data_IF_251674722249
#
_entry.id   IF_251674722249
#
_cell.length_a   1.000
_cell.length_b   1.000
_cell.length_c   1.000
_cell.angle_alpha   90.00
_cell.angle_beta   90.00
_cell.angle_gamma   90.00
#
_symmetry.space_group_name_H-M   'P 1'
#
loop_
_entity.id
_entity.type
_entity.pdbx_description
1 polymer ?
#
# COMPACT_ATOMS: atom_id res chain seq x y z
N UNK A 1 -13.41 -3.47 -17.19
CA UNK A 1 -12.98 -3.13 -15.89
C UNK A 1 -13.66 -3.28 -14.97
N UNK A 2 -14.07 -4.05 -14.17
CA UNK A 2 -15.13 -3.73 -12.87
C UNK A 2 -14.90 -2.30 -11.76
N UNK A 3 -15.38 -1.85 -12.10
CA UNK A 3 -15.82 -0.16 -11.88
C UNK A 3 -16.43 -0.20 -10.72
N UNK A 4 -16.48 -0.96 -9.27
CA UNK A 4 -17.43 -1.19 -8.07
C UNK A 4 -17.17 0.26 -7.45
N UNK A 5 -18.59 1.03 -8.03
CA UNK A 5 -18.15 2.07 -7.15
C UNK A 5 -19.03 2.05 -5.66
N UNK A 6 -17.99 1.54 -4.77
CA UNK A 6 -18.30 1.13 -3.13
C UNK A 6 -18.54 2.60 -2.58
N UNK A 7 -19.62 2.93 -1.71
CA UNK A 7 -19.44 4.08 -0.81
C UNK A 7 -21.07 4.07 -0.06
N UNK A 8 -20.55 4.01 1.25
CA UNK A 8 -20.93 3.47 2.76
C UNK A 8 -20.56 4.28 3.94
N UNK A 9 -20.89 5.89 3.83
CA UNK A 9 -20.39 6.80 5.35
C UNK A 9 -21.93 5.88 5.91
N UNK A 10 -20.95 5.79 7.65
CA UNK A 10 -21.78 5.06 8.50
C UNK A 10 -21.13 6.76 9.43
N UNK A 11 -22.81 6.34 10.42
CA UNK A 11 -22.47 6.97 11.77
C UNK A 11 -22.80 6.35 13.22
N UNK A 12 -22.07 6.05 13.96
CA UNK A 12 -22.75 4.94 14.60
C UNK A 12 -22.80 6.04 16.41
N UNK A 13 -24.34 5.60 16.34
CA UNK A 13 -25.27 6.04 18.44
C UNK A 13 -24.86 4.54 19.35
N UNK A 14 -25.07 5.14 20.18
CA UNK A 14 -24.66 4.02 21.56
C UNK A 14 -25.86 2.64 21.16
N UNK A 15 -26.64 2.82 20.00
CA UNK A 15 -27.59 1.43 19.94
C UNK A 15 -28.03 1.48 18.62
N UNK A 16 -27.43 2.20 17.76
CA UNK A 16 -27.65 1.91 16.25
C UNK A 16 -26.38 2.63 15.61
N UNK A 17 -26.56 1.97 14.24
CA UNK A 17 -25.67 2.27 13.35
C UNK A 17 -26.44 2.91 12.11
N UNK A 18 -26.52 4.08 11.47
CA UNK A 18 -27.44 4.60 10.93
C UNK A 18 -25.94 4.51 9.53
N UNK A 19 -26.62 4.11 8.52
CA UNK A 19 -26.06 4.52 6.95
C UNK A 19 -26.05 5.26 6.01
N UNK A 20 -25.34 5.36 5.28
CA UNK A 20 -25.46 6.64 4.44
C UNK A 20 -25.42 7.58 5.18
N UNK A 21 -25.36 8.06 6.38
CA UNK A 21 -25.06 9.66 6.09
C UNK A 21 -24.36 10.45 5.15
N UNK A 22 -24.51 11.65 5.45
CA UNK A 22 -23.12 12.59 4.70
C UNK A 22 -21.66 12.27 5.48
N UNK A 23 -20.94 12.70 3.87
CA UNK A 23 -19.60 12.48 4.54
C UNK A 23 -18.94 13.05 5.59
N UNK A 24 -19.42 14.71 5.83
CA UNK A 24 -19.01 15.24 6.86
C UNK A 24 -19.53 14.78 8.22
N UNK A 25 -20.31 13.97 8.43
CA UNK A 25 -20.79 13.32 9.65
C UNK A 25 -20.33 12.30 9.65
N UNK A 26 -19.74 11.53 8.98
CA UNK A 26 -19.66 9.97 9.08
C UNK A 26 -18.53 9.77 9.90
N UNK A 27 -18.30 8.89 10.70
CA UNK A 27 -17.36 8.69 11.41
C UNK A 27 -16.64 7.47 11.09
N UNK A 28 -17.54 6.41 10.25
CA UNK A 28 -16.45 5.64 9.23
C UNK A 28 -16.81 5.84 7.95
N UNK A 29 -16.12 5.75 7.01
CA UNK A 29 -16.29 6.11 5.68
C UNK A 29 -15.62 4.83 5.03
N UNK A 30 -16.61 3.78 4.44
CA UNK A 30 -16.07 2.75 3.46
C UNK A 30 -16.41 2.99 2.26
N UNK A 31 -15.42 3.17 1.37
CA UNK A 31 -15.71 3.77 -0.05
C UNK A 31 -14.42 3.07 -0.95
N UNK A 32 -14.55 2.72 -2.39
CA UNK A 32 -13.53 2.68 -2.97
C UNK A 32 -12.49 3.76 -3.51
N UNK A 33 -11.40 3.65 -3.96
CA UNK A 33 -10.70 4.59 -4.56
C UNK A 33 -11.25 6.03 -5.63
N UNK A 34 -11.96 4.88 -6.40
CA UNK A 34 -12.87 5.56 -7.50
C UNK A 34 -13.49 6.57 -6.96
N UNK A 35 -14.54 5.71 -6.27
CA UNK A 35 -15.42 7.09 -5.71
C UNK A 35 -14.99 8.04 -4.84
N UNK A 36 -14.31 7.74 -3.41
CA UNK A 36 -13.47 8.72 -3.35
C UNK A 36 -12.85 10.08 -4.53
N UNK A 37 -11.96 9.84 -5.54
CA UNK A 37 -11.30 10.45 -6.34
C UNK A 37 -13.17 11.37 -6.91
N UNK A 38 -13.98 10.68 -7.39
CA UNK A 38 -15.11 11.26 -7.69
C UNK A 38 -15.65 12.56 -7.04
N UNK A 39 -15.78 12.14 -5.81
CA UNK A 39 -16.57 13.14 -4.66
C UNK A 39 -15.23 14.45 -4.53
N UNK A 40 -13.69 14.22 -4.16
CA UNK A 40 -12.86 15.10 -4.21
C UNK A 40 -12.36 15.70 -5.38
N UNK A 41 -12.53 15.02 -7.22
CA UNK A 41 -12.61 15.55 -8.11
C UNK A 41 -11.02 15.69 -8.30
N UNK A 42 -11.00 16.29 -9.77
CA UNK A 42 -9.56 15.93 -10.58
C UNK A 42 -8.52 17.42 -9.93
N UNK A 43 -8.91 18.03 -8.63
CA UNK A 43 -7.43 19.19 -8.58
C UNK A 43 -6.61 18.01 -7.66
N UNK A 44 -6.56 16.58 -7.80
CA UNK A 44 -5.91 15.67 -7.22
C UNK A 44 -4.46 15.47 -7.82
N UNK A 45 -4.59 15.82 -9.27
CA UNK A 45 -4.32 15.36 -10.32
C UNK A 45 -2.26 16.04 -10.07
N UNK A 46 -2.22 17.36 -9.51
CA UNK A 46 -1.03 18.32 -9.34
C UNK A 46 -0.25 17.96 -7.99
N UNK A 47 -0.71 16.93 -7.12
CA UNK A 47 -0.18 17.31 -6.06
C UNK A 47 1.04 16.83 -5.96
N UNK A 48 1.98 17.50 -5.96
CA UNK A 48 3.63 16.51 -5.39
C UNK A 48 3.90 16.21 -4.20
N UNK A 49 4.41 14.94 -3.67
CA UNK A 49 4.39 14.52 -3.10
C UNK A 49 5.40 14.89 -1.83
N UNK A 50 5.09 15.32 -0.60
CA UNK A 50 5.96 15.77 0.39
C UNK A 50 5.29 17.88 0.56
N UNK A 51 4.61 18.31 0.34
CA UNK A 51 4.24 19.84 0.47
C UNK A 51 2.78 19.59 0.70
N UNK A 52 2.38 19.19 2.09
CA UNK A 52 0.80 19.32 1.98
C UNK A 52 0.38 20.81 2.36
N UNK A 53 1.25 21.32 2.56
CA UNK A 53 0.81 22.98 3.81
C UNK A 53 0.24 23.57 2.52
N UNK A 54 0.67 24.17 0.96
CA UNK A 54 0.18 24.58 0.38
C UNK A 54 -0.97 24.11 -0.58
N UNK A 55 -1.26 23.46 -0.39
CA UNK A 55 -2.72 22.80 -0.84
C UNK A 55 -3.87 22.35 0.23
N UNK A 56 -4.76 23.58 -0.04
CA UNK A 56 -6.43 23.30 0.15
C UNK A 56 -7.18 22.88 -0.49
N UNK A 57 -7.33 22.03 -0.09
CA UNK A 57 -8.96 20.81 -0.77
C UNK A 57 -10.13 21.80 -0.90
N UNK A 58 -11.91 21.65 -2.00
CA UNK A 58 -12.78 22.53 -1.31
C UNK A 58 -13.08 21.34 -0.51
N UNK A 59 -12.90 20.18 -0.49
CA UNK A 59 -13.45 19.12 1.01
C UNK A 59 -13.19 19.17 2.07
N UNK A 60 -13.92 18.57 3.28
CA UNK A 60 -13.40 18.73 4.29
C UNK A 60 -13.58 17.30 5.09
N UNK A 61 -13.59 16.46 4.33
CA UNK A 61 -14.34 15.20 4.87
C UNK A 61 -13.51 14.25 5.24
N UNK A 62 -12.04 14.42 4.42
CA UNK A 62 -10.71 13.48 4.65
C UNK A 62 -9.45 13.95 5.53
N UNK A 63 -9.89 15.59 5.86
CA UNK A 63 -9.22 15.80 6.64
C UNK A 63 -8.62 15.48 7.92
N UNK A 64 -9.57 14.94 8.79
CA UNK A 64 -9.39 13.90 10.43
C UNK A 64 -9.31 12.97 10.04
N UNK A 65 -9.09 12.04 9.53
CA UNK A 65 -8.49 10.78 8.54
C UNK A 65 -7.51 10.12 10.00
N UNK A 66 -7.69 9.18 11.07
CA UNK A 66 -6.78 9.12 12.06
C UNK A 66 -6.42 7.42 11.74
N UNK A 67 -7.61 6.68 11.37
CA UNK A 67 -7.22 5.81 10.85
C UNK A 67 -7.39 5.31 9.00
N UNK A 68 -6.50 4.61 8.70
CA UNK A 68 -6.83 4.29 6.77
C UNK A 68 -6.54 2.92 6.74
N UNK A 69 -7.21 2.16 6.61
CA UNK A 69 -7.38 0.84 6.27
C UNK A 69 -6.78 0.74 4.04
N UNK A 70 -6.07 0.04 3.92
CA UNK A 70 -5.73 -0.14 2.38
C UNK A 70 -6.03 -1.87 2.34
N UNK A 71 -6.42 -2.36 0.88
CA UNK A 71 -6.89 -3.77 0.65
C UNK A 71 -6.20 -3.94 -0.56
N UNK A 72 -5.60 -4.98 -0.46
CA UNK A 72 -4.78 -5.62 -1.86
C UNK A 72 -5.85 -5.44 -3.01
N UNK A 73 -6.85 -5.71 -2.94
CA UNK A 73 -7.62 -5.54 -3.77
C UNK A 73 -7.62 -4.57 -4.83
N UNK A 74 -7.11 -3.54 -4.08
CA UNK A 74 -6.94 -2.11 -4.98
C UNK A 74 -5.77 -2.12 -6.16
N UNK A 75 -4.85 -3.26 -5.87
CA UNK A 75 -3.98 -3.31 -7.61
C UNK A 75 -4.34 -3.85 -8.54
N UNK A 76 -5.91 -4.23 -8.39
CA UNK A 76 -6.67 -5.10 -9.57
C UNK A 76 -7.59 -3.52 -10.19
N UNK A 77 -7.58 -2.70 -9.37
CA UNK A 77 -7.65 -1.62 -9.97
C UNK A 77 -7.17 -0.07 -10.59
N UNK A 78 -6.98 1.21 -11.07
CA UNK A 78 -6.08 1.73 -10.85
C UNK A 78 -5.40 2.57 -9.67
N UNK A 79 -4.10 2.05 -9.90
CA UNK A 79 -3.15 2.78 -8.71
C UNK A 79 -2.91 4.14 -8.62
N UNK A 80 -3.33 4.86 -9.59
CA UNK A 80 -3.29 6.38 -9.45
C UNK A 80 -4.64 7.12 -9.09
N UNK A 81 -5.86 6.15 -9.01
CA UNK A 81 -7.02 6.49 -8.23
C UNK A 81 -6.26 6.34 -6.33
N UNK A 82 -5.42 5.73 -6.33
CA UNK A 82 -5.26 5.32 -4.79
C UNK A 82 -4.25 6.38 -4.07
N UNK A 83 -3.18 6.53 -5.24
CA UNK A 83 -2.59 8.05 -5.05
C UNK A 83 -2.73 8.66 -4.62
N UNK A 84 -3.73 9.31 -5.67
CA UNK A 84 -4.88 10.26 -5.71
C UNK A 84 -5.65 10.77 -4.57
N UNK A 85 -6.18 9.85 -3.87
CA UNK A 85 -6.50 9.68 -2.58
C UNK A 85 -5.95 9.80 -1.20
N UNK A 86 -4.91 9.22 -1.35
CA UNK A 86 -3.87 9.30 0.21
C UNK A 86 -3.04 10.37 0.02
N UNK A 87 -2.72 11.31 -1.25
CA UNK A 87 -2.41 12.40 -1.47
C UNK A 87 -3.12 13.61 -0.51
N UNK A 88 -4.46 13.00 -0.91
CA UNK A 88 -5.66 14.15 -0.36
C UNK A 88 -6.11 13.57 0.91
N UNK A 89 -5.87 12.80 1.56
CA UNK A 89 -6.00 12.43 2.82
C UNK A 89 -4.89 13.57 3.93
N UNK A 90 -5.67 14.24 5.08
CA UNK A 90 -5.31 14.90 5.95
C UNK A 90 -4.60 16.24 5.27
N UNK A 91 -5.14 16.55 4.19
CA UNK A 91 -5.20 17.90 3.48
C UNK A 91 -5.93 18.88 4.39
N UNK A 92 -5.41 19.97 4.56
CA UNK A 92 -6.34 21.06 5.28
C UNK A 92 -7.35 21.30 4.01
N UNK A 93 -8.97 21.27 4.32
CA UNK A 93 -9.24 22.25 3.60
C UNK A 93 -9.51 23.92 3.68
N UNK A 94 -9.98 24.18 2.21
CA UNK A 94 -9.68 25.76 1.78
C UNK A 94 -10.65 26.50 3.10
N UNK A 95 -11.79 25.61 2.83
CA UNK A 95 -13.22 26.47 3.93
C UNK A 95 -13.51 25.20 4.73
N UNK A 96 -13.61 25.50 6.00
CA UNK A 96 -14.21 25.19 6.93
C UNK A 96 -15.71 25.72 7.45
N UNK A 97 -16.70 25.96 7.14
CA UNK A 97 -17.59 26.94 7.21
C UNK A 97 -18.72 25.94 8.19
N UNK A 98 -18.32 24.56 8.90
CA UNK A 98 -18.84 24.40 10.43
C UNK A 98 -17.61 23.31 11.28
N UNK A 99 -16.48 24.36 11.15
CA UNK A 99 -15.28 23.24 12.06
C UNK A 99 -15.18 24.34 12.93
N UNK A 100 -15.98 23.30 14.71
CA UNK A 100 -15.56 24.20 15.81
C UNK A 100 -14.22 23.94 16.04
N UNK A 101 -13.17 25.16 16.11
CA UNK A 101 -12.12 25.21 15.91
C UNK A 101 -11.01 25.36 17.51
N UNK A 102 -11.77 24.84 18.70
CA UNK A 102 -12.07 24.94 19.94
C UNK A 102 -11.38 23.38 20.49
N UNK A 103 -12.00 22.62 19.51
CA UNK A 103 -11.89 20.90 19.56
C UNK A 103 -11.43 20.50 18.47
N UNK A 104 -10.13 21.14 17.82
CA UNK A 104 -8.98 21.00 16.29
C UNK A 104 -8.00 20.68 17.46
N UNK A 105 -7.62 19.49 17.23
CA UNK A 105 -6.16 18.84 17.72
C UNK A 105 -5.04 20.09 17.16
N UNK A 106 -4.17 20.32 17.81
CA UNK A 106 -3.19 21.45 17.43
C UNK A 106 -2.25 20.84 16.15
N UNK A 107 -2.12 19.43 16.22
CA UNK A 107 -0.92 18.61 14.77
C UNK A 107 -1.40 19.26 13.48
N UNK A 108 -3.17 18.95 14.05
CA UNK A 108 -4.23 19.30 12.63
C UNK A 108 -3.95 20.83 12.36
N UNK A 109 -4.29 21.67 13.22
CA UNK A 109 -3.30 23.30 12.80
C UNK A 109 -2.24 23.21 12.26
N UNK A 110 -1.01 22.53 12.89
CA UNK A 110 0.04 22.89 12.36
C UNK A 110 0.56 22.27 11.23
N UNK A 111 -0.94 21.43 10.64
CA UNK A 111 -0.65 20.32 9.12
C UNK A 111 0.38 19.40 9.21
N UNK A 112 0.46 18.48 10.47
CA UNK A 112 1.15 17.83 11.12
C UNK A 112 0.50 16.57 10.80
N UNK A 113 -0.93 16.32 11.06
CA UNK A 113 -2.12 15.32 10.94
C UNK A 113 -1.41 13.94 9.95
N UNK A 114 -0.91 14.22 8.85
CA UNK A 114 0.06 12.95 8.07
C UNK A 114 0.66 11.75 8.69
N UNK A 115 1.37 12.80 10.13
CA UNK A 115 2.39 12.01 10.54
C UNK A 115 1.87 11.18 11.86
N UNK A 116 0.42 11.34 12.34
CA UNK A 116 0.08 10.87 13.39
C UNK A 116 -1.16 9.51 12.75
N UNK A 117 -1.25 9.60 11.24
CA UNK A 117 -2.54 9.08 11.00
C UNK A 117 -1.90 7.49 11.02
N UNK A 118 -2.41 6.64 11.87
CA UNK A 118 -2.24 5.31 11.62
C UNK A 118 -2.66 4.56 10.07
N UNK A 119 -1.37 4.52 9.60
CA UNK A 119 -2.22 3.14 7.77
C UNK A 119 -1.93 2.11 8.15
N UNK A 120 -2.32 1.32 7.88
CA UNK A 120 -3.23 -0.23 7.92
C UNK A 120 -3.49 -0.70 6.41
N UNK A 121 -2.32 -1.71 6.30
CA UNK A 121 -2.45 -2.45 4.69
C UNK A 121 -2.22 -3.70 4.84
N UNK A 122 -3.91 -4.25 4.43
CA UNK A 122 -3.73 -5.88 4.31
C UNK A 122 -3.65 -6.18 2.64
N UNK A 123 -2.50 -6.80 2.43
CA UNK A 123 -2.11 -7.77 1.70
C UNK A 123 -1.90 -8.84 1.16
N UNK A 124 -2.82 -9.54 0.20
CA UNK A 124 -2.20 -10.95 0.10
C UNK A 124 -0.78 -11.45 -0.12
N UNK A 125 -0.53 -10.71 -1.10
CA UNK A 125 1.54 -10.73 -1.33
C UNK A 125 2.18 -9.74 -1.01
N UNK A 126 3.41 -9.80 -1.17
CA UNK A 126 4.50 -8.72 -1.48
C UNK A 126 4.28 -7.90 -2.48
N UNK A 127 3.90 -6.89 -2.43
CA UNK A 127 4.01 -6.06 -3.94
C UNK A 127 4.87 -4.98 -3.57
N UNK A 128 5.12 -4.63 -5.26
CA UNK A 128 6.29 -3.72 -5.44
C UNK A 128 5.61 -2.13 -5.10
N UNK A 129 4.32 -2.21 -6.16
CA UNK A 129 3.36 -1.17 -6.13
C UNK A 129 3.13 -0.40 -4.59
N UNK A 130 2.75 -1.11 -4.02
CA UNK A 130 2.46 -1.03 -2.73
C UNK A 130 2.82 -0.76 -1.61
N UNK A 131 3.94 -1.19 -1.87
CA UNK A 131 5.85 -0.71 -1.07
C UNK A 131 5.75 0.63 -1.21
N UNK A 132 5.70 0.94 -2.49
CA UNK A 132 5.99 2.42 -3.36
C UNK A 132 4.81 3.65 -2.47
N UNK A 133 3.73 2.94 -2.47
CA UNK A 133 2.60 4.13 -1.91
C UNK A 133 3.08 3.82 -0.73
N UNK A 134 3.06 2.89 -0.13
CA UNK A 134 3.58 2.94 1.32
C UNK A 134 4.32 4.43 1.50
N UNK A 135 5.87 4.26 1.24
CA UNK A 135 6.99 4.53 1.10
C UNK A 135 6.82 6.05 0.76
N UNK A 136 5.99 6.37 -0.27
CA UNK A 136 5.83 7.75 -0.65
C UNK A 136 4.59 8.63 0.27
N UNK A 137 3.53 7.67 0.14
CA UNK A 137 2.32 8.61 0.77
C UNK A 137 1.64 8.42 2.52
N UNK A 138 3.02 7.87 3.08
CA UNK A 138 2.52 7.92 4.23
C UNK A 138 3.30 7.96 5.19
N UNK A 139 3.56 9.11 5.98
CA UNK A 139 4.40 9.27 6.94
C UNK A 139 3.91 9.25 8.38
N UNK A 140 5.20 8.64 8.78
CA UNK A 140 4.84 7.71 10.39
C UNK A 140 5.51 8.56 11.15
N UNK A 141 5.47 8.38 12.81
CA UNK A 141 6.40 9.07 13.54
C UNK A 141 6.93 8.11 14.44
N UNK A 142 6.88 6.92 14.63
CA UNK A 142 7.17 6.21 15.10
C UNK A 142 7.93 4.56 14.39
N UNK A 143 7.45 4.92 12.61
CA UNK A 143 7.81 4.15 11.91
C UNK A 143 6.89 2.96 10.97
N UNK A 144 7.60 1.67 10.83
CA UNK A 144 6.87 1.19 10.24
C UNK A 144 7.17 -0.64 10.39
N UNK A 145 6.32 -1.10 11.04
CA UNK A 145 6.08 -2.39 11.33
C UNK A 145 5.58 -3.43 10.18
N UNK A 146 6.08 -4.93 9.35
CA UNK A 146 5.23 -5.52 8.47
C UNK A 146 5.17 -6.67 9.07
N UNK A 147 3.98 -7.33 8.62
CA UNK A 147 3.78 -9.01 9.59
C UNK A 147 3.93 -9.47 8.34
N UNK A 148 4.42 -10.52 8.03
CA UNK A 148 4.75 -11.58 7.29
C UNK A 148 4.21 -13.05 7.33
N UNK A 149 3.37 -14.02 7.02
CA UNK A 149 3.71 -15.30 7.03
C UNK A 149 4.78 -15.90 7.25
N UNK A 150 5.08 -16.48 7.75
CA UNK A 150 6.83 -17.69 7.70
C UNK A 150 5.64 -18.62 7.21
N UNK A 151 6.49 -19.25 5.95
CA UNK A 151 5.87 -20.23 5.76
C UNK A 151 7.07 -21.37 6.09
N UNK A 152 6.53 -22.68 6.87
CA UNK A 152 7.39 -23.96 6.93
C UNK A 152 7.63 -24.52 5.91
N UNK A 153 8.23 -24.76 5.14
CA UNK A 153 8.54 -25.25 3.70
C UNK A 153 8.71 -26.91 4.06
N UNK A 154 8.81 -27.54 5.55
CA UNK A 154 8.75 -28.87 5.22
C UNK A 154 7.14 -29.69 5.96
N UNK A 155 6.41 -28.51 5.80
CA UNK A 155 4.63 -28.73 6.67
C UNK A 155 4.27 -28.03 5.21
N UNK A 156 4.53 -27.37 4.42
CA UNK A 156 3.68 -26.30 3.67
C UNK A 156 3.88 -26.78 2.10
N UNK A 157 3.25 -27.52 1.46
CA UNK A 157 3.87 -27.52 -0.10
C UNK A 157 3.37 -26.14 -0.86
N UNK A 158 3.89 -25.47 -1.44
CA UNK A 158 3.65 -24.28 -2.03
C UNK A 158 2.51 -24.74 -3.31
N UNK A 159 1.63 -23.78 -3.41
CA UNK A 159 0.57 -23.52 -3.90
C UNK A 159 0.96 -24.10 -5.92
N UNK A 160 2.12 -23.40 -5.98
CA UNK A 160 2.69 -23.65 -7.38
C UNK A 160 3.03 -25.60 -7.97
N UNK A 161 3.65 -25.54 -6.70
CA UNK A 161 3.67 -27.55 -7.40
C UNK A 161 2.38 -28.53 -7.60
N UNK A 162 1.23 -27.67 -7.51
CA UNK A 162 -0.28 -28.46 -7.23
C UNK A 162 -0.53 -28.16 -9.24
N UNK A 163 -0.05 -27.01 -9.70
CA UNK A 163 -0.23 -26.74 -11.19
C UNK A 163 0.66 -27.86 -11.81
N UNK A 164 0.49 -28.76 -12.74
CA UNK A 164 0.78 -29.11 -13.71
C UNK A 164 1.53 -28.73 -15.02
N UNK A 165 3.07 -28.04 -14.79
CA UNK A 165 3.81 -27.17 -15.64
C UNK A 165 3.56 -28.17 -17.35
N UNK A 166 3.52 -27.59 -18.53
CA UNK A 166 3.59 -27.73 -19.64
C UNK A 166 5.28 -27.80 -19.79
N UNK A 167 5.99 -27.56 -19.27
CA UNK A 167 7.35 -27.21 -19.24
C UNK A 167 7.85 -27.43 -18.13
N UNK A 168 9.12 -28.26 -17.95
CA UNK A 168 9.86 -28.74 -16.79
C UNK A 168 10.31 -27.24 -15.86
N UNK A 169 9.88 -27.09 -14.97
CA UNK A 169 10.49 -25.97 -14.19
C UNK A 169 11.05 -26.21 -13.05
N UNK A 170 12.91 -25.44 -12.85
CA UNK A 170 13.38 -26.30 -11.72
C UNK A 170 13.45 -25.16 -10.60
N UNK A 171 13.17 -24.50 -9.48
CA UNK A 171 13.17 -23.70 -8.75
C UNK A 171 14.18 -23.82 -7.94
N UNK A 172 15.57 -23.19 -7.89
CA UNK A 172 16.52 -22.68 -7.15
C UNK A 172 16.69 -21.61 -6.41
N UNK A 173 16.20 -21.44 -4.70
CA UNK A 173 16.15 -20.86 -4.03
C UNK A 173 17.71 -20.56 -3.38
N UNK A 174 18.14 -19.05 -3.48
CA UNK A 174 19.07 -18.76 -2.57
C UNK A 174 18.66 -18.44 -1.38
N UNK A 175 19.28 -18.77 -0.28
CA UNK A 175 19.67 -18.15 0.71
C UNK A 175 20.47 -17.49 1.15
N UNK A 176 20.08 -16.68 0.97
CA UNK A 176 21.40 -14.91 1.33
C UNK A 176 20.68 -15.18 2.72
N UNK A 177 20.88 -15.08 4.15
CA UNK A 177 21.06 -14.30 5.42
C UNK A 177 19.95 -12.94 5.01
N UNK A 178 18.45 -12.99 5.46
CA UNK A 178 17.75 -11.97 5.11
C UNK A 178 18.11 -10.64 6.47
N UNK A 179 18.89 -10.71 7.13
CA UNK A 179 19.16 -10.22 8.49
C UNK A 179 20.20 -8.80 7.83
N UNK A 180 19.39 -8.10 7.65
CA UNK A 180 20.30 -6.60 7.55
C UNK A 180 21.67 -6.38 8.02
N UNK A 181 21.72 -7.17 9.34
CA UNK A 181 23.21 -6.94 9.81
C UNK A 181 24.35 -7.84 9.10
N UNK A 182 24.00 -8.55 8.46
CA UNK A 182 25.02 -10.12 7.92
C UNK A 182 25.39 -9.67 6.24
N UNK A 183 24.30 -9.11 5.51
CA UNK A 183 24.24 -9.25 3.83
C UNK A 183 23.57 -7.31 3.54
N UNK A 184 24.42 -6.44 3.12
CA UNK A 184 24.23 -5.36 3.11
C UNK A 184 23.22 -5.20 1.35
N UNK A 185 22.35 -4.80 1.62
CA UNK A 185 21.40 -4.95 0.42
C UNK A 185 21.87 -4.31 -0.76
N UNK A 186 23.68 -3.62 -0.80
CA UNK A 186 24.41 -3.36 -1.82
C UNK A 186 25.04 -4.26 -2.57
N UNK A 187 25.14 -5.66 -1.76
CA UNK A 187 25.89 -6.78 -2.16
C UNK A 187 24.86 -8.06 -2.45
N UNK A 188 24.26 -7.92 -2.47
CA UNK A 188 23.12 -8.76 -2.55
C UNK A 188 23.25 -9.17 -4.57
N UNK A 189 23.11 -8.09 -5.05
CA UNK A 189 23.40 -8.26 -6.64
C UNK A 189 24.52 -9.39 -6.74
N UNK A 190 25.49 -9.01 -6.04
CA UNK A 190 27.08 -9.86 -6.41
C UNK A 190 26.80 -10.82 -6.31
N UNK A 191 26.44 -11.62 -4.45
CA UNK A 191 25.69 -12.54 -4.05
C UNK A 191 24.93 -13.67 -5.01
N UNK A 192 24.17 -13.12 -5.80
CA UNK A 192 22.88 -13.51 -6.70
C UNK A 192 23.63 -13.94 -7.73
N UNK A 193 24.57 -13.31 -8.30
CA UNK A 193 25.68 -13.15 -9.81
C UNK A 193 26.15 -14.69 -9.67
N UNK A 194 27.30 -14.64 -8.40
CA UNK A 194 28.09 -15.15 -8.16
C UNK A 194 27.76 -16.81 -7.61
N UNK A 195 25.98 -16.63 -7.29
CA UNK A 195 25.55 -18.30 -7.24
C UNK A 195 24.80 -18.68 -8.73
N UNK A 196 24.63 -17.54 -9.35
CA UNK A 196 24.17 -17.66 -10.62
C UNK A 196 25.21 -18.89 -11.47
N UNK A 197 26.56 -17.96 -11.56
CA UNK A 197 27.60 -18.45 -12.05
C UNK A 197 28.01 -19.78 -11.59
N UNK A 198 27.90 -20.08 -10.25
CA UNK A 198 28.18 -21.34 -9.60
C UNK A 198 27.55 -22.51 -10.28
N UNK A 199 26.22 -21.93 -9.42
CA UNK A 199 25.05 -23.38 -9.33
C UNK A 199 24.41 -23.10 -10.68
N UNK A 200 24.35 -22.63 -11.91
CA UNK A 200 23.51 -22.10 -12.54
C UNK A 200 24.48 -22.38 -14.13
N UNK A 201 25.32 -21.74 -14.26
CA UNK A 201 26.17 -21.75 -15.84
C UNK A 201 26.55 -22.43 -15.44
N UNK A 202 27.75 -22.85 -14.45
CA UNK A 202 28.53 -23.72 -14.94
C UNK A 202 28.29 -25.10 -14.80
N UNK A 203 27.30 -25.44 -14.43
CA UNK A 203 27.05 -26.96 -15.00
C UNK A 203 25.51 -26.64 -16.45
N UNK A 204 25.65 -25.96 -16.56
CA UNK A 204 25.02 -25.35 -18.32
C UNK A 204 25.68 -25.67 -18.99
N UNK A 205 27.14 -25.08 -18.88
CA UNK A 205 28.25 -24.81 -19.62
C UNK A 205 28.90 -26.00 -19.80
N UNK A 206 28.94 -27.53 -18.66
CA UNK A 206 29.20 -28.53 -18.89
C UNK A 206 28.38 -29.39 -19.57
N UNK A 207 27.33 -29.17 -19.78
CA UNK A 207 26.02 -29.56 -20.23
C UNK A 207 25.37 -29.45 -20.95
N UNK A 208 25.90 -28.97 -22.43
CA UNK A 208 24.91 -28.28 -22.88
C UNK A 208 23.24 -28.52 -23.54
N UNK A 209 22.60 -28.14 -22.66
CA UNK A 209 20.79 -28.44 -23.23
C UNK A 209 20.27 -27.13 -24.11
N UNK A 210 19.73 -27.83 -25.32
CA UNK A 210 19.10 -26.88 -26.20
C UNK A 210 17.51 -26.43 -25.16
N UNK A 211 16.80 -25.54 -26.09
CA UNK A 211 16.05 -24.94 -25.53
C UNK A 211 15.73 -24.65 -23.79
N UNK A 212 16.57 -23.94 -23.17
CA UNK A 212 16.96 -24.17 -21.88
C UNK A 212 16.00 -22.14 -21.95
N UNK A 213 16.12 -22.19 -20.86
CA UNK A 213 15.32 -20.10 -20.51
C UNK A 213 15.65 -20.06 -19.26
N UNK A 214 16.39 -19.64 -18.71
CA UNK A 214 16.81 -18.70 -17.33
C UNK A 214 16.43 -17.20 -17.26
N UNK A 215 15.28 -17.35 -16.12
CA UNK A 215 14.45 -16.08 -15.80
C UNK A 215 14.98 -15.97 -14.48
#
# INVERSE_FOLDING_TARGET
>A
MCGFTIQYPLTFFPFLVRLYTDYSRADLIIASPLALRQKVGDILVDIVPGDKSTLKLPVDFLSSIEVCVLASVFLMQNMDHVRAVMNAINVTPKEAPHADFSRIREWNLNHQAHYFRQTIVLAHAADAQLNNLLTKSCHNFRGVTRLAPVYDLHHVVPSVSHVIPSIKQIFQRLDTPSQPATCPLVNEPNARFEYFERQILAPLLDHPSKHTMVL
#
